data_IF_630819136769
#
_entry.id   IF_630819136769
#
_cell.length_a   1.000
_cell.length_b   1.000
_cell.length_c   1.000
_cell.angle_alpha   90.00
_cell.angle_beta   90.00
_cell.angle_gamma   90.00
#
_symmetry.space_group_name_H-M   'P 1'
#
loop_
_entity.id
_entity.type
_entity.pdbx_description
1 polymer ?
#
# COMPACT_ATOMS: atom_id res chain seq x y z
N UNK A 1 -1.41 -8.98 13.47
CA UNK A 1 -1.81 -9.97 12.16
C UNK A 1 -2.43 -11.02 12.50
N UNK A 2 -1.42 -11.54 14.05
CA UNK A 2 -2.25 -12.96 14.92
C UNK A 2 -3.78 -13.48 14.68
N UNK A 3 -4.56 -12.83 15.08
CA UNK A 3 -5.96 -12.87 15.17
C UNK A 3 -6.40 -13.02 14.07
N UNK A 4 -6.21 -11.98 13.25
CA UNK A 4 -6.64 -12.34 11.41
C UNK A 4 -6.23 -13.72 10.66
N UNK A 5 -4.60 -14.24 10.61
CA UNK A 5 -4.49 -15.27 10.76
C UNK A 5 -5.20 -16.31 11.14
N UNK A 6 -5.37 -16.30 12.63
CA UNK A 6 -6.32 -17.15 13.15
C UNK A 6 -8.14 -17.65 12.51
N UNK A 7 -8.63 -16.67 12.13
CA UNK A 7 -9.47 -16.37 11.85
C UNK A 7 -9.52 -17.05 10.60
N UNK A 8 -9.04 -17.04 9.85
CA UNK A 8 -8.49 -17.22 8.14
C UNK A 8 -8.68 -19.20 8.15
N UNK A 9 -7.60 -19.18 9.50
CA UNK A 9 -7.77 -21.11 9.91
C UNK A 9 -8.69 -21.64 10.13
N UNK A 10 -9.93 -20.81 10.93
CA UNK A 10 -10.92 -21.15 11.61
C UNK A 10 -11.97 -21.46 10.52
N UNK A 11 -11.98 -20.49 9.24
CA UNK A 11 -12.79 -20.58 8.10
C UNK A 11 -12.77 -21.67 7.11
N UNK A 12 -11.63 -22.07 7.75
CA UNK A 12 -11.18 -23.48 6.49
C UNK A 12 -12.14 -24.15 6.15
N UNK A 13 -12.89 -25.02 7.11
CA UNK A 13 -14.00 -25.47 7.06
C UNK A 13 -15.16 -25.53 6.49
N UNK A 14 -15.49 -24.07 6.74
CA UNK A 14 -17.05 -23.44 5.92
C UNK A 14 -16.17 -23.13 4.69
N UNK A 15 -15.48 -22.97 4.24
CA UNK A 15 -14.79 -22.48 3.04
C UNK A 15 -14.70 -24.01 2.05
N UNK A 16 -14.51 -24.59 3.04
CA UNK A 16 -14.43 -26.27 1.97
C UNK A 16 -16.21 -26.60 1.64
N UNK A 17 -17.11 -26.38 2.33
CA UNK A 17 -18.09 -26.33 2.02
C UNK A 17 -18.77 -25.94 0.69
N UNK A 18 -18.00 -24.50 0.65
CA UNK A 18 -18.74 -23.23 -0.09
C UNK A 18 -18.23 -24.00 -1.47
N UNK A 19 -17.05 -24.31 -1.46
CA UNK A 19 -16.33 -24.67 -2.56
C UNK A 19 -16.45 -26.18 -3.10
N UNK A 20 -16.66 -27.20 -1.78
CA UNK A 20 -17.70 -28.44 -2.62
C UNK A 20 -19.02 -28.08 -3.14
N UNK A 21 -19.84 -27.05 -2.91
CA UNK A 21 -21.34 -27.24 -2.77
C UNK A 21 -21.33 -26.25 -4.20
N UNK A 22 -20.37 -25.29 -4.21
CA UNK A 22 -20.39 -24.35 -6.01
C UNK A 22 -19.41 -25.05 -6.83
N UNK A 23 -18.40 -25.46 -6.46
CA UNK A 23 -17.89 -26.50 -7.79
C UNK A 23 -17.73 -25.52 -8.52
N UNK A 24 -16.82 -24.07 -8.22
CA UNK A 24 -16.62 -22.91 -8.98
C UNK A 24 -15.43 -23.87 -10.66
N UNK A 25 -15.50 -23.03 -11.43
CA UNK A 25 -14.65 -23.02 -12.36
C UNK A 25 -13.30 -22.82 -12.43
N UNK A 26 -12.91 -21.64 -11.48
CA UNK A 26 -11.73 -20.96 -11.16
C UNK A 26 -11.84 -20.67 -9.61
N UNK A 27 -10.78 -20.34 -9.28
CA UNK A 27 -10.48 -19.81 -7.58
C UNK A 27 -9.61 -18.73 -7.80
N UNK A 28 -9.72 -17.41 -7.27
CA UNK A 28 -8.78 -16.85 -6.99
C UNK A 28 -8.74 -16.29 -5.69
N UNK A 29 -7.49 -16.39 -5.24
CA UNK A 29 -6.55 -16.59 -3.53
C UNK A 29 -5.91 -15.49 -3.79
N UNK A 30 -5.49 -14.83 -2.02
CA UNK A 30 -4.54 -14.43 -1.91
C UNK A 30 -3.47 -15.12 -0.85
N UNK A 31 -2.45 -14.25 -0.29
CA UNK A 31 -1.39 -14.87 0.11
C UNK A 31 -1.39 -15.12 1.96
N UNK A 32 -2.77 -14.84 2.25
CA UNK A 32 -3.25 -15.36 3.49
C UNK A 32 -4.01 -16.38 3.37
N UNK A 33 -4.48 -16.93 2.19
CA UNK A 33 -5.31 -18.05 2.55
C UNK A 33 -4.24 -19.11 1.68
N UNK A 34 -3.24 -19.74 1.59
CA UNK A 34 -2.55 -20.77 0.67
C UNK A 34 -3.40 -21.70 0.44
N UNK A 35 -4.19 -22.24 1.97
CA UNK A 35 -5.26 -23.26 1.76
C UNK A 35 -6.14 -23.47 1.43
N UNK A 36 -6.28 -22.46 0.51
CA UNK A 36 -7.75 -22.32 0.09
C UNK A 36 -7.45 -22.52 -1.63
N UNK A 37 -6.35 -22.24 -2.20
CA UNK A 37 -5.58 -22.64 -3.36
C UNK A 37 -5.33 -24.40 -3.52
N UNK A 38 -4.69 -25.17 -2.31
CA UNK A 38 -4.60 -26.81 -1.88
C UNK A 38 -6.32 -27.37 -2.11
N UNK A 39 -7.44 -26.92 -1.24
CA UNK A 39 -8.40 -27.09 -1.60
C UNK A 39 -8.95 -27.21 -2.91
N UNK A 40 -8.80 -26.09 -3.58
CA UNK A 40 -9.22 -26.15 -5.03
C UNK A 40 -8.61 -27.34 -5.91
N UNK A 41 -7.33 -27.28 -5.77
CA UNK A 41 -6.44 -28.19 -6.50
C UNK A 41 -6.94 -29.87 -5.98
N UNK A 42 -7.71 -30.19 -4.61
CA UNK A 42 -8.22 -31.35 -4.49
C UNK A 42 -9.43 -31.92 -4.67
N UNK A 43 -10.01 -30.51 -5.07
CA UNK A 43 -11.70 -30.74 -6.11
C UNK A 43 -11.62 -30.56 -7.52
N UNK A 44 -10.32 -30.45 -8.26
CA UNK A 44 -9.78 -30.25 -9.61
C UNK A 44 -10.00 -28.78 -9.65
N UNK A 45 -9.96 -27.60 -9.35
CA UNK A 45 -10.51 -26.80 -9.59
C UNK A 45 -9.07 -25.77 -9.89
N UNK A 46 -9.02 -25.27 -10.99
CA UNK A 46 -7.58 -24.03 -11.02
C UNK A 46 -7.90 -22.96 -9.92
N UNK A 47 -6.88 -22.70 -9.64
CA UNK A 47 -6.70 -21.30 -8.14
C UNK A 47 -5.26 -20.34 -9.13
N UNK A 48 -5.75 -19.23 -9.07
CA UNK A 48 -4.76 -17.99 -9.77
C UNK A 48 -4.76 -17.54 -8.26
N UNK A 49 -3.46 -17.09 -8.23
CA UNK A 49 -3.05 -16.02 -7.01
C UNK A 49 -3.11 -14.68 -7.22
N UNK A 50 -3.80 -13.85 -7.03
CA UNK A 50 -3.91 -12.41 -6.85
C UNK A 50 -2.85 -11.90 -5.50
N UNK A 51 -1.84 -11.14 -6.38
CA UNK A 51 -1.16 -10.69 -5.36
C UNK A 51 -1.36 -8.94 -5.24
N UNK A 52 -1.58 -8.61 -3.98
CA UNK A 52 -2.19 -7.54 -3.58
C UNK A 52 -1.15 -6.23 -3.29
N UNK A 53 -0.04 -6.82 -3.14
CA UNK A 53 1.25 -6.02 -2.74
C UNK A 53 2.27 -5.92 -4.03
N UNK A 54 2.76 -4.60 -4.30
CA UNK A 54 3.41 -4.43 -5.82
C UNK A 54 4.76 -4.89 -6.24
N UNK A 55 4.98 -4.70 -7.85
CA UNK A 55 5.74 -5.94 -8.32
C UNK A 55 7.27 -5.39 -7.11
N UNK A 56 7.85 -4.15 -7.28
CA UNK A 56 8.65 -3.63 -6.81
C UNK A 56 9.02 -4.59 -5.29
N UNK A 57 7.98 -4.38 -3.98
CA UNK A 57 8.30 -5.53 -3.01
C UNK A 57 8.57 -6.80 -3.54
N UNK A 58 7.63 -7.19 -3.94
CA UNK A 58 7.51 -8.84 -4.40
C UNK A 58 8.60 -8.96 -4.95
N UNK A 59 9.79 -8.54 -5.87
CA UNK A 59 10.40 -9.35 -6.56
C UNK A 59 11.65 -8.68 -5.67
N UNK A 60 11.95 -7.99 -4.75
CA UNK A 60 12.96 -7.75 -3.46
C UNK A 60 13.04 -9.16 -2.61
N UNK A 61 11.61 -9.33 -2.27
CA UNK A 61 11.70 -10.05 -1.12
C UNK A 61 11.68 -11.47 -1.70
N UNK A 62 11.08 -12.53 -2.50
CA UNK A 62 11.05 -12.78 -3.59
C UNK A 62 12.97 -13.51 -3.84
N UNK A 63 13.39 -12.60 -4.49
CA UNK A 63 14.76 -12.61 -4.70
C UNK A 63 15.43 -13.09 -3.30
N UNK A 64 15.31 -12.43 -2.36
CA UNK A 64 15.79 -12.38 -0.83
C UNK A 64 15.40 -13.74 -0.48
N UNK A 65 14.76 -14.36 -0.78
CA UNK A 65 14.54 -15.39 0.03
C UNK A 65 14.85 -16.23 -1.18
N UNK A 66 15.10 -16.56 -2.12
CA UNK A 66 15.36 -17.86 -2.77
C UNK A 66 16.64 -17.86 -3.41
N UNK A 67 16.96 -16.56 -4.08
CA UNK A 67 18.35 -16.75 -4.47
C UNK A 67 19.95 -15.94 -3.59
N UNK A 68 19.21 -17.08 -2.41
CA UNK A 68 20.40 -16.75 -1.50
C UNK A 68 21.28 -16.17 -1.55
N UNK A 69 22.53 -14.90 -0.85
CA UNK A 69 23.78 -14.89 -0.59
C UNK A 69 23.98 -13.61 -2.30
N UNK A 70 23.07 -13.25 -3.13
CA UNK A 70 22.88 -12.55 -4.19
C UNK A 70 22.51 -11.07 -3.57
N UNK A 71 23.09 -9.66 -4.19
CA UNK A 71 22.62 -8.42 -3.92
C UNK A 71 21.36 -8.24 -5.08
N UNK A 72 20.52 -7.98 -4.78
CA UNK A 72 19.24 -7.67 -5.54
C UNK A 72 19.92 -6.80 -6.63
N UNK A 73 18.94 -7.16 -7.90
CA UNK A 73 19.59 -6.11 -9.28
C UNK A 73 19.31 -4.82 -9.02
N UNK A 74 18.25 -4.55 -8.40
CA UNK A 74 17.86 -3.41 -8.78
C UNK A 74 18.29 -2.23 -7.16
N UNK A 75 19.34 -2.09 -7.45
CA UNK A 75 19.77 -1.22 -6.18
C UNK A 75 19.00 -0.05 -5.45
N UNK A 76 18.57 0.83 -6.28
CA UNK A 76 17.02 1.93 -5.97
C UNK A 76 15.97 0.70 -5.01
N UNK A 77 16.10 -0.12 -4.59
CA UNK A 77 15.18 -0.66 -4.13
C UNK A 77 16.13 -1.37 -2.72
N UNK A 78 16.31 -1.10 -1.26
CA UNK A 78 16.86 -0.94 0.11
C UNK A 78 16.24 -0.54 0.89
N UNK A 79 16.22 -1.90 1.70
CA UNK A 79 16.10 -1.85 3.17
C UNK A 79 17.40 -1.42 4.22
N UNK A 80 16.88 -0.35 5.12
CA UNK A 80 17.57 0.33 5.58
C UNK A 80 17.87 -0.33 7.42
N UNK A 81 18.91 -0.25 7.56
CA UNK A 81 19.28 -1.55 9.12
C UNK A 81 17.85 -1.40 9.72
N UNK A 82 17.43 -0.38 10.41
CA UNK A 82 16.24 -0.45 11.38
C UNK A 82 15.13 -1.78 10.57
N UNK A 83 15.01 -1.28 9.30
CA UNK A 83 13.88 -1.87 8.35
C UNK A 83 13.81 -3.23 8.33
N UNK A 84 15.22 -3.53 7.97
CA UNK A 84 15.60 -4.93 7.93
C UNK A 84 15.68 -5.68 9.35
N UNK A 85 15.73 -5.22 10.53
CA UNK A 85 15.90 -5.30 11.64
C UNK A 85 14.33 -5.98 11.83
N UNK A 86 13.53 -4.76 11.76
CA UNK A 86 11.93 -5.21 11.89
C UNK A 86 11.42 -6.14 10.52
N UNK A 87 11.90 -6.35 9.78
CA UNK A 87 11.45 -7.50 9.45
C UNK A 87 12.30 -8.70 9.41
N UNK A 88 12.63 -9.16 9.35
CA UNK A 88 13.81 -10.45 10.52
C UNK A 88 12.65 -10.80 11.48
N UNK A 89 12.33 -9.76 12.19
CA UNK A 89 11.78 -10.11 13.68
C UNK A 89 10.37 -10.56 13.06
N UNK A 90 10.06 -9.68 12.23
CA UNK A 90 8.42 -10.59 11.89
C UNK A 90 8.46 -12.10 10.95
N UNK A 91 9.34 -12.18 10.23
CA UNK A 91 9.50 -13.09 9.83
C UNK A 91 10.02 -14.39 10.68
N UNK A 92 10.37 -14.29 11.55
CA UNK A 92 11.06 -14.96 12.56
C UNK A 92 9.80 -15.14 13.96
N UNK A 93 8.76 -14.72 13.81
CA UNK A 93 7.25 -14.57 14.61
C UNK A 93 6.62 -15.89 13.74
N UNK A 94 6.46 -15.27 12.31
CA UNK A 94 5.53 -15.89 11.59
C UNK A 94 5.93 -17.64 11.76
N UNK A 95 7.41 -17.93 11.38
CA UNK A 95 7.70 -19.30 11.49
C UNK A 95 8.07 -19.74 12.54
N UNK A 96 7.67 -19.35 13.80
CA UNK A 96 7.46 -20.36 15.18
C UNK A 96 5.91 -20.26 15.04
N UNK A 97 4.80 -19.81 14.60
CA UNK A 97 3.59 -19.88 14.62
C UNK A 97 3.04 -21.03 13.22
N UNK A 98 3.65 -21.07 12.31
CA UNK A 98 3.55 -21.70 11.30
C UNK A 98 3.89 -23.16 11.46
N UNK A 99 3.21 -24.87 11.59
CA UNK A 99 3.91 -25.87 11.37
C UNK A 99 3.88 -26.13 10.11
N UNK A 100 3.70 -25.81 9.29
CA UNK A 100 3.81 -25.74 7.64
C UNK A 100 4.90 -25.52 6.68
N UNK A 101 5.23 -26.60 6.43
CA UNK A 101 6.54 -26.74 5.37
C UNK A 101 6.71 -25.68 4.27
N UNK A 102 5.39 -24.90 3.98
CA UNK A 102 5.65 -24.24 2.66
C UNK A 102 6.73 -22.66 2.98
N UNK A 103 7.50 -22.86 1.67
CA UNK A 103 7.79 -21.20 1.68
C UNK A 103 7.06 -20.33 1.66
N UNK A 104 7.84 -19.10 2.56
CA UNK A 104 7.54 -18.00 2.71
C UNK A 104 6.93 -16.86 1.30
N UNK A 105 6.98 -17.91 0.14
CA UNK A 105 6.18 -17.71 -1.04
C UNK A 105 5.81 -18.86 -1.62
N UNK A 106 5.20 -19.92 -1.25
CA UNK A 106 5.07 -21.55 -1.68
C UNK A 106 3.51 -21.17 -2.24
N UNK A 107 2.79 -19.73 -1.63
CA UNK A 107 1.77 -19.77 -2.17
C UNK A 107 1.76 -18.99 -3.80
N UNK A 108 3.19 -18.83 -4.30
CA UNK A 108 3.17 -18.49 -5.87
C UNK A 108 3.11 -19.69 -6.53
N UNK A 109 3.83 -20.79 -5.82
CA UNK A 109 3.53 -22.32 -6.48
C UNK A 109 2.44 -22.59 -6.74
N UNK A 110 1.47 -22.43 -5.81
CA UNK A 110 0.79 -22.82 -5.89
C UNK A 110 -1.01 -22.21 -7.01
N UNK A 111 0.10 -21.38 -7.59
CA UNK A 111 -0.78 -20.59 -8.95
C UNK A 111 -0.95 -21.16 -10.20
N UNK A 112 -1.75 -21.38 -11.14
CA UNK A 112 -1.88 -21.74 -12.01
C UNK A 112 -1.83 -20.97 -13.04
N UNK A 113 -0.94 -21.48 -13.79
CA UNK A 113 -0.09 -20.77 -14.83
C UNK A 113 0.32 -19.12 -14.43
N UNK A 114 -0.55 -18.18 -14.52
CA UNK A 114 0.15 -17.29 -14.03
C UNK A 114 -0.26 -16.62 -12.29
N UNK A 115 -0.10 -15.34 -11.86
CA UNK A 115 -0.01 -14.51 -11.02
C UNK A 115 -0.81 -13.44 -11.21
N UNK A 116 -2.08 -13.21 -10.54
CA UNK A 116 -2.55 -11.75 -10.95
C UNK A 116 -1.71 -10.28 -10.25
N UNK A 117 -1.60 -9.58 -10.49
CA UNK A 117 -1.18 -8.53 -9.44
C UNK A 117 -1.40 -6.87 -9.72
N UNK A 118 -1.81 -6.53 -8.44
CA UNK A 118 -2.52 -5.11 -8.36
C UNK A 118 -1.39 -4.10 -8.33
N UNK A 119 -1.09 -3.91 -9.96
CA UNK A 119 0.30 -2.89 -10.25
C UNK A 119 -0.20 -2.24 -11.57
N UNK A 120 0.29 -1.52 -12.63
CA UNK A 120 0.39 -0.91 -13.70
C UNK A 120 2.12 -1.29 -14.29
N UNK A 121 2.41 -1.50 -15.61
CA UNK A 121 3.34 -1.54 -16.06
C UNK A 121 3.99 -0.68 -16.54
N UNK A 122 3.66 0.51 -16.45
CA UNK A 122 4.02 2.23 -16.50
C UNK A 122 5.21 2.40 -15.53
N UNK A 123 4.70 2.04 -14.01
CA UNK A 123 5.32 1.89 -12.91
C UNK A 123 6.74 1.29 -12.59
N UNK A 124 5.58 0.32 -12.63
CA UNK A 124 6.61 -1.18 -12.17
C UNK A 124 7.34 -2.42 -12.78
N UNK A 125 6.81 -1.88 -14.36
CA UNK A 125 7.34 -3.24 -15.95
C UNK A 125 8.17 -3.95 -15.30
N UNK A 126 9.87 -3.54 -15.14
CA UNK A 126 10.69 -4.07 -14.50
C UNK A 126 11.15 -5.20 -13.72
N UNK A 127 10.01 -4.53 -12.75
CA UNK A 127 10.26 -5.22 -11.53
C UNK A 127 8.58 -6.53 -11.74
N UNK A 128 7.63 -6.29 -12.62
CA UNK A 128 6.79 -7.70 -13.11
C UNK A 128 7.54 -8.58 -13.57
N UNK A 129 8.45 -7.97 -14.91
CA UNK A 129 9.47 -8.69 -15.60
C UNK A 129 10.12 -9.80 -15.05
N UNK A 130 11.10 -9.43 -13.94
CA UNK A 130 12.55 -9.52 -12.84
C UNK A 130 11.25 -10.88 -12.06
N UNK A 131 10.22 -10.80 -11.39
CA UNK A 131 9.42 -11.47 -10.37
C UNK A 131 8.96 -12.91 -11.15
N UNK A 132 8.30 -12.41 -12.67
CA UNK A 132 7.84 -13.29 -13.59
C UNK A 132 8.80 -14.49 -14.04
N UNK A 133 10.27 -13.94 -14.31
CA UNK A 133 11.48 -14.93 -14.01
C UNK A 133 11.55 -15.49 -13.06
N UNK A 134 11.43 -15.06 -12.18
CA UNK A 134 11.45 -15.60 -10.44
C UNK A 134 10.77 -17.16 -10.41
N UNK A 135 9.05 -16.33 -10.03
CA UNK A 135 8.62 -17.26 -10.26
C UNK A 135 7.98 -18.36 -11.09
N UNK A 136 8.77 -18.25 -12.03
CA UNK A 136 8.52 -19.05 -13.14
C UNK A 136 7.14 -19.38 -13.67
N UNK A 137 6.29 -18.01 -13.18
CA UNK A 137 5.16 -17.43 -13.98
C UNK A 137 4.69 -16.04 -14.33
N UNK A 138 3.87 -16.57 -15.35
CA UNK A 138 3.53 -14.56 -16.31
C UNK A 138 2.90 -14.33 -15.01
N UNK A 139 3.52 -13.23 -14.81
CA UNK A 139 2.89 -11.94 -13.70
C UNK A 139 2.30 -11.19 -14.27
N UNK A 140 0.97 -10.88 -14.31
CA UNK A 140 -0.06 -10.39 -15.31
C UNK A 140 -0.78 -9.22 -14.32
N UNK A 141 -0.01 -7.59 -14.62
CA UNK A 141 -1.02 -6.47 -14.04
C UNK A 141 -2.35 -6.29 -14.23
N UNK A 142 -2.91 -6.35 -13.29
CA UNK A 142 -4.73 -5.94 -12.76
C UNK A 142 -4.93 -4.31 -13.57
N UNK A 143 -4.19 -3.58 -13.44
CA UNK A 143 -4.06 -1.86 -12.99
C UNK A 143 -4.09 -1.45 -12.09
N UNK A 144 -4.34 -0.43 -11.37
CA UNK A 144 -4.52 0.14 -10.49
C UNK A 144 -5.81 -0.01 -9.16
N UNK A 145 -7.24 -0.58 -10.10
CA UNK A 145 -8.23 -1.24 -9.17
C UNK A 145 -8.42 -0.06 -7.95
N UNK A 146 -8.31 1.13 -8.53
CA UNK A 146 -8.84 2.40 -7.93
C UNK A 146 -10.49 2.43 -7.55
N UNK A 147 -10.85 2.36 -6.09
CA UNK A 147 -12.14 2.68 -6.46
C UNK A 147 -12.50 4.21 -6.26
N UNK A 148 -13.72 4.54 -6.74
CA UNK A 148 -14.02 6.25 -6.84
C UNK A 148 -15.26 5.84 -6.32
N UNK A 149 -15.61 5.28 -5.52
CA UNK A 149 -16.92 5.70 -4.82
C UNK A 149 -17.60 4.79 -3.24
N UNK A 150 -17.74 5.87 -2.56
CA UNK A 150 -18.34 5.42 -1.54
C UNK A 150 -18.69 7.13 -0.85
N UNK A 151 -20.19 7.47 -0.98
CA UNK A 151 -20.59 8.59 -0.70
C UNK A 151 -21.34 8.25 0.75
N UNK A 152 -20.41 9.06 1.99
CA UNK A 152 -20.54 8.85 2.78
C UNK A 152 -20.99 10.52 3.66
N UNK A 153 -21.82 10.61 4.89
CA UNK A 153 -22.13 11.88 4.78
C UNK A 153 -21.38 13.06 5.60
N UNK A 154 -19.91 12.41 5.88
CA UNK A 154 -18.81 12.94 6.38
C UNK A 154 -17.86 13.41 5.27
N UNK A 155 -18.15 12.97 3.77
CA UNK A 155 -17.03 13.13 2.56
C UNK A 155 -17.90 14.87 2.25
N UNK A 156 -18.82 15.91 2.67
CA UNK A 156 -19.49 16.97 2.37
C UNK A 156 -18.47 17.80 2.89
N UNK A 157 -18.54 18.02 4.25
CA UNK A 157 -17.49 18.53 5.12
C UNK A 157 -16.55 18.68 4.15
N UNK A 158 -15.62 18.14 4.98
CA UNK A 158 -14.05 17.65 3.98
C UNK A 158 -14.16 18.58 2.46
N UNK A 159 -14.92 17.94 1.71
CA UNK A 159 -14.81 18.34 0.41
C UNK A 159 -15.07 19.67 0.36
N UNK A 160 -16.22 20.65 1.19
CA UNK A 160 -16.54 22.21 1.11
C UNK A 160 -15.18 22.82 1.69
N UNK A 161 -14.68 22.11 2.82
CA UNK A 161 -14.02 22.61 3.08
C UNK A 161 -12.05 23.12 2.43
N UNK A 162 -12.19 21.75 1.68
CA UNK A 162 -11.48 21.57 0.65
C UNK A 162 -11.09 23.22 -0.61
N UNK A 163 -12.50 22.61 -1.13
CA UNK A 163 -13.03 23.89 -1.71
C UNK A 163 -12.71 25.09 -1.09
N UNK A 164 -12.65 25.66 -0.51
CA UNK A 164 -12.62 27.24 0.12
C UNK A 164 -10.78 27.04 -0.05
N UNK A 165 -10.23 26.14 -0.12
CA UNK A 165 -8.16 26.41 -0.21
C UNK A 165 -7.95 26.51 -1.62
N UNK A 166 -6.98 27.40 -1.69
CA UNK A 166 -6.01 27.02 -3.08
C UNK A 166 -5.50 26.04 -3.48
N UNK A 167 -5.38 26.14 -4.99
CA UNK A 167 -5.07 24.93 -5.34
C UNK A 167 -3.31 24.29 -4.83
N UNK A 168 -3.20 23.00 -4.66
CA UNK A 168 -2.28 22.42 -4.17
C UNK A 168 -1.54 23.30 -2.72
N UNK A 169 -2.55 23.90 -1.99
CA UNK A 169 -2.20 23.98 -0.83
C UNK A 169 -2.73 23.61 0.46
N UNK A 170 -3.20 21.81 0.38
CA UNK A 170 -3.74 21.35 1.54
C UNK A 170 -2.59 20.24 1.47
N UNK A 171 -1.79 19.51 2.87
CA UNK A 171 -1.45 18.01 2.87
C UNK A 171 -2.86 17.29 3.84
N UNK A 172 -2.58 15.99 3.10
CA UNK A 172 -3.64 14.89 3.44
C UNK A 172 -2.63 14.05 3.80
N UNK A 173 -2.80 14.12 4.96
CA UNK A 173 -2.16 12.67 6.34
C UNK A 173 -2.96 11.51 7.00
N UNK A 174 -2.54 10.44 6.14
CA UNK A 174 -3.22 9.15 6.58
C UNK A 174 -2.57 7.72 6.53
N UNK A 175 -2.43 7.04 7.72
CA UNK A 175 -1.62 5.89 8.01
C UNK A 175 -1.93 4.89 7.55
N UNK A 176 -3.56 4.76 6.72
CA UNK A 176 -4.14 3.67 6.71
C UNK A 176 -4.62 3.40 7.95
N UNK A 177 -5.03 2.15 7.44
CA UNK A 177 -6.57 1.41 8.10
C UNK A 177 -5.51 0.36 9.49
N UNK A 178 -4.23 0.16 8.98
CA UNK A 178 -3.58 -1.12 10.13
C UNK A 178 -1.97 -0.46 10.49
N UNK A 179 -1.71 0.90 10.77
CA UNK A 179 -1.09 1.40 11.76
C UNK A 179 -1.54 2.56 12.49
N UNK A 180 -1.40 2.56 13.75
CA UNK A 180 -1.29 3.50 14.85
C UNK A 180 -0.32 3.92 15.30
N UNK A 181 -0.07 5.04 15.37
CA UNK A 181 0.90 6.24 15.55
C UNK A 181 1.26 6.17 17.18
N UNK A 182 2.12 5.89 17.53
CA UNK A 182 2.74 6.46 19.14
C UNK A 182 2.14 7.61 19.27
N UNK A 183 2.26 7.85 20.62
CA UNK A 183 1.53 9.30 21.31
C UNK A 183 2.91 10.22 20.89
N UNK A 184 4.35 10.02 21.11
CA UNK A 184 5.60 11.00 20.75
C UNK A 184 5.19 11.04 19.28
N UNK A 185 5.29 10.02 18.42
CA UNK A 185 4.76 10.44 16.94
C UNK A 185 3.93 11.54 16.61
N UNK A 186 2.68 11.23 17.05
CA UNK A 186 1.84 12.79 16.85
C UNK A 186 2.48 13.74 17.58
N UNK A 187 2.82 13.66 18.60
CA UNK A 187 3.32 15.12 18.96
C UNK A 187 4.43 15.58 18.23
N UNK A 188 5.31 14.72 17.13
CA UNK A 188 6.20 15.50 16.68
C UNK A 188 5.40 15.54 15.21
N UNK A 189 4.95 15.08 14.77
CA UNK A 189 3.95 15.28 13.45
C UNK A 189 3.03 16.85 13.88
N UNK A 190 2.86 16.79 15.25
CA UNK A 190 2.01 17.84 15.24
C UNK A 190 2.63 19.25 15.32
N UNK A 191 3.84 19.18 16.11
CA UNK A 191 4.60 20.28 16.32
C UNK A 191 5.41 20.26 14.87
N UNK A 192 5.63 19.15 13.67
CA UNK A 192 5.94 19.31 12.35
C UNK A 192 5.04 20.65 11.37
N UNK A 193 4.02 20.05 11.71
CA UNK A 193 2.77 20.97 11.43
C UNK A 193 2.69 22.27 11.48
N UNK A 194 3.13 23.01 12.95
CA UNK A 194 3.25 24.48 13.41
C UNK A 194 4.10 25.01 12.46
N UNK A 195 5.55 24.11 11.79
CA UNK A 195 6.58 24.49 11.94
C UNK A 195 6.25 24.41 10.16
N UNK A 196 5.60 24.26 9.33
CA UNK A 196 5.71 24.22 8.06
C UNK A 196 4.54 25.14 7.51
N UNK A 197 3.48 25.43 8.71
CA UNK A 197 2.20 26.27 8.47
C UNK A 197 1.50 26.17 7.05
N UNK A 198 1.40 24.56 6.94
CA UNK A 198 0.08 24.71 5.98
C UNK A 198 -0.72 24.56 6.55
N UNK A 199 -1.98 24.04 4.91
CA UNK A 199 -2.93 23.83 5.47
C UNK A 199 -2.99 22.06 5.42
N UNK A 200 -4.21 21.40 6.51
CA UNK A 200 -3.48 19.53 6.48
C UNK A 200 -5.05 19.63 6.70
N UNK A 201 -5.13 17.96 6.44
CA UNK A 201 -6.49 17.02 7.33
C UNK A 201 -5.65 15.60 7.42
N UNK A 202 -5.81 15.45 8.77
CA UNK A 202 -5.03 14.48 9.65
C UNK A 202 -6.03 13.05 9.89
N UNK A 203 -5.99 12.17 9.15
CA UNK A 203 -6.86 11.01 9.85
C UNK A 203 -5.71 10.65 11.29
N UNK A 204 -6.76 10.55 12.40
CA UNK A 204 -6.13 9.80 13.73
C UNK A 204 -7.08 8.80 13.44
N UNK A 205 -5.91 7.21 14.00
CA UNK A 205 -6.68 6.15 14.34
C UNK A 205 -6.20 5.62 14.97
N UNK A 206 -6.85 4.69 15.96
CA UNK A 206 -6.64 4.04 17.18
C UNK A 206 -7.19 2.61 17.42
N UNK A 207 -6.48 1.43 18.17
CA UNK A 207 -6.66 0.31 17.95
C UNK A 207 -8.47 0.38 18.39
N UNK A 208 -9.09 -0.78 17.64
CA UNK A 208 -10.33 -1.29 17.77
C UNK A 208 -10.67 -1.44 19.62
N UNK A 209 -11.55 -0.84 20.25
CA UNK A 209 -11.50 -0.40 21.71
C UNK A 209 -10.60 0.46 22.54
N UNK A 210 -9.68 0.79 21.75
CA UNK A 210 -8.83 1.95 22.25
C UNK A 210 -9.49 3.19 21.96
N UNK A 211 -9.48 4.62 22.43
CA UNK A 211 -9.89 5.68 22.05
C UNK A 211 -8.83 6.50 22.45
N UNK A 212 -8.12 7.42 21.25
CA UNK A 212 -7.37 8.59 21.75
C UNK A 212 -8.08 9.39 22.07
N UNK A 213 -8.12 10.36 22.92
CA UNK A 213 -7.95 11.65 23.48
C UNK A 213 -7.58 12.72 22.55
N UNK A 214 -7.68 13.37 21.51
CA UNK A 214 -6.85 13.98 20.83
C UNK A 214 -6.20 15.07 21.60
N UNK A 215 -7.04 15.82 22.42
CA UNK A 215 -6.87 16.88 23.32
C UNK A 215 -5.57 17.00 23.84
N UNK A 216 -5.62 15.61 24.70
CA UNK A 216 -4.54 15.20 25.53
C UNK A 216 -3.41 14.49 24.86
N UNK A 217 -3.43 14.08 23.47
CA UNK A 217 -2.45 13.37 22.64
C UNK A 217 -1.55 15.07 22.48
N UNK A 218 -2.17 15.73 21.53
CA UNK A 218 -1.84 16.91 21.04
C UNK A 218 -1.04 17.77 21.65
N UNK A 219 -0.27 18.56 21.33
CA UNK A 219 0.18 19.93 22.06
C UNK A 219 -0.31 20.71 22.96
N UNK A 220 -0.14 21.15 23.63
CA UNK A 220 -1.03 22.09 24.24
C UNK A 220 -1.44 23.37 23.48
N UNK A 221 -3.06 23.57 23.04
CA UNK A 221 -3.12 24.82 22.08
C UNK A 221 -3.08 24.48 20.61
N UNK A 222 -2.25 23.22 20.14
CA UNK A 222 -2.12 22.71 19.33
C UNK A 222 -3.61 23.20 18.11
N UNK A 223 -4.87 22.82 18.86
CA UNK A 223 -6.21 22.58 17.95
C UNK A 223 -6.46 23.82 18.10
N UNK A 224 -6.57 24.99 19.07
CA UNK A 224 -6.99 26.03 18.88
C UNK A 224 -5.74 26.59 17.51
N UNK A 225 -4.69 26.92 17.54
CA UNK A 225 -3.64 27.38 16.49
C UNK A 225 -3.85 27.21 15.59
N UNK A 226 -4.62 25.86 15.08
CA UNK A 226 -4.49 25.43 13.69
C UNK A 226 -6.35 25.23 13.02
N UNK A 227 -7.06 25.61 14.32
CA UNK A 227 -8.28 25.49 13.56
C UNK A 227 -8.54 25.74 12.36
N UNK A 228 -7.68 26.99 11.76
CA UNK A 228 -8.64 27.85 10.51
C UNK A 228 -7.67 26.86 9.50
N UNK A 229 -6.83 26.31 9.71
CA UNK A 229 -5.75 25.32 8.57
C UNK A 229 -5.56 24.19 8.42
N UNK A 230 -6.46 23.38 9.89
CA UNK A 230 -6.56 21.78 10.01
C UNK A 230 -7.47 21.42 10.36
N UNK A 231 -7.98 20.39 9.61
CA UNK A 231 -9.04 19.64 10.20
C UNK A 231 -8.62 18.26 10.59
N UNK A 232 -8.50 17.44 11.63
CA UNK A 232 -8.39 16.12 12.46
C UNK A 232 -9.66 15.40 12.15
N UNK A 233 -9.62 14.33 11.35
CA UNK A 233 -10.93 13.33 11.37
C UNK A 233 -10.49 12.02 12.40
N UNK A 234 -10.94 11.54 12.98
CA UNK A 234 -11.17 10.48 13.75
C UNK A 234 -11.47 9.30 12.85
N UNK A 235 -10.94 8.00 12.62
CA UNK A 235 -11.10 7.29 12.17
C UNK A 235 -10.92 7.11 10.60
N UNK A 236 -12.23 7.26 9.88
CA UNK A 236 -12.19 7.10 8.85
C UNK A 236 -12.03 8.77 7.98
N UNK A 237 -11.69 8.21 7.00
CA UNK A 237 -12.18 9.46 5.73
C UNK A 237 -11.98 9.46 4.46
N UNK A 238 -13.41 9.88 3.11
CA UNK A 238 -12.68 9.18 2.32
C UNK A 238 -11.32 9.42 1.32
N UNK A 239 -10.60 8.70 1.83
CA UNK A 239 -9.30 9.29 1.37
C UNK A 239 -9.02 9.61 -0.49
N UNK A 240 -9.42 8.47 -1.03
CA UNK A 240 -9.48 9.02 -2.50
C UNK A 240 -9.96 9.93 -2.98
N UNK A 241 -11.44 10.03 -2.77
CA UNK A 241 -12.01 12.24 -2.76
C UNK A 241 -11.70 13.34 -2.62
N UNK A 242 -10.28 12.97 -1.02
CA UNK A 242 -9.79 13.87 -0.48
C UNK A 242 -8.00 13.81 -2.06
N UNK A 243 -7.58 12.68 -2.05
CA UNK A 243 -6.48 12.80 -3.16
C UNK A 243 -6.94 13.14 -4.57
N UNK A 244 -8.00 13.35 -4.83
CA UNK A 244 -8.65 13.64 -6.29
C UNK A 244 -8.97 15.17 -6.31
N UNK A 245 -9.01 15.56 -5.03
CA UNK A 245 -9.34 17.18 -4.67
C UNK A 245 -8.13 17.79 -5.12
N UNK A 246 -8.14 19.10 -6.46
CA UNK A 246 -7.53 19.66 -6.87
C UNK A 246 -6.69 20.96 -5.57
N UNK A 247 -7.31 20.56 -4.63
CA UNK A 247 -6.66 21.74 -3.35
C UNK A 247 -5.67 20.66 -2.81
N UNK A 248 -5.49 19.60 -2.52
CA UNK A 248 -4.21 18.71 -2.25
C UNK A 248 -3.37 18.87 -3.23
N UNK A 249 -1.91 19.41 -2.79
CA UNK A 249 -0.71 19.28 -2.83
C UNK A 249 0.24 18.05 -2.65
N UNK A 250 -0.13 17.64 -1.59
CA UNK A 250 0.71 16.14 -0.81
C UNK A 250 -0.09 15.54 0.04
N UNK A 251 0.69 14.19 0.21
CA UNK A 251 0.04 13.06 0.90
C UNK A 251 1.15 12.52 2.01
N UNK A 252 1.08 12.62 2.82
CA UNK A 252 1.97 12.05 3.54
C UNK A 252 1.16 10.93 4.33
N UNK A 253 2.17 9.59 3.94
CA UNK A 253 1.37 8.15 3.55
C UNK A 253 2.64 6.98 4.30
N UNK A 254 1.76 6.16 5.01
CA UNK A 254 2.62 5.32 5.38
C UNK A 254 2.81 4.59 4.02
N UNK A 255 2.67 4.29 2.45
CA UNK A 255 3.57 3.60 1.77
C UNK A 255 3.04 2.51 1.55
N UNK A 256 1.60 2.09 2.10
CA UNK A 256 0.88 1.06 1.89
C UNK A 256 0.46 1.13 0.12
N UNK A 257 0.73 -0.33 -0.21
CA UNK A 257 0.52 -0.69 -1.56
C UNK A 257 -0.69 0.03 -2.55
N UNK A 258 -2.20 0.00 -1.89
CA UNK A 258 -3.27 0.96 -2.17
C UNK A 258 -3.28 2.28 -2.13
N UNK A 259 -2.75 3.01 -1.05
CA UNK A 259 -2.14 3.94 -0.83
C UNK A 259 -1.08 4.73 -1.74
N UNK A 260 -0.14 3.80 -2.00
CA UNK A 260 0.35 4.23 -3.14
C UNK A 260 -0.02 4.22 -4.20
N UNK A 261 -0.56 3.33 -4.90
CA UNK A 261 -1.48 3.48 -5.87
C UNK A 261 -2.52 4.65 -6.59
N UNK A 262 -3.08 4.60 -4.88
CA UNK A 262 -4.12 6.13 -5.46
C UNK A 262 -3.36 7.26 -5.40
N UNK A 263 -2.22 7.50 -4.71
CA UNK A 263 -0.99 8.70 -4.52
C UNK A 263 -0.94 8.74 -6.61
N UNK A 264 -0.31 7.72 -6.97
CA UNK A 264 0.43 7.86 -8.37
C UNK A 264 -1.30 8.10 -8.95
N UNK A 265 -2.39 6.98 -9.42
CA UNK A 265 -3.32 7.52 -9.80
C UNK A 265 -4.24 8.98 -10.02
N UNK A 266 -4.12 9.53 -8.89
CA UNK A 266 -4.65 10.67 -8.55
C UNK A 266 -3.24 11.79 -8.48
N UNK A 267 -2.17 11.58 -9.19
CA UNK A 267 -0.96 12.54 -9.29
C UNK A 267 -0.90 13.24 -7.77
N UNK A 268 -0.86 13.17 -7.20
CA UNK A 268 -0.26 13.49 -6.02
C UNK A 268 1.02 12.87 -5.15
N UNK A 269 2.09 14.02 -5.21
CA UNK A 269 3.34 13.57 -4.26
C UNK A 269 3.36 12.67 -3.01
N UNK A 270 4.12 12.29 -2.63
CA UNK A 270 4.04 11.27 -1.70
C UNK A 270 5.19 12.01 -0.67
N UNK A 271 4.85 12.34 0.90
CA UNK A 271 5.54 12.45 1.55
C UNK A 271 5.64 11.19 2.19
N UNK A 272 6.98 10.49 2.49
CA UNK A 272 6.77 8.73 2.64
C UNK A 272 7.52 8.97 3.94
N UNK A 273 6.41 7.82 5.00
CA UNK A 273 6.91 7.39 6.37
C UNK A 273 6.14 6.42 6.52
N UNK A 274 6.85 5.71 5.85
CA UNK A 274 6.67 4.22 6.01
C UNK A 274 6.94 3.39 7.27
N UNK A 275 6.41 2.56 8.26
CA UNK A 275 6.11 2.28 9.36
C UNK A 275 6.47 0.50 9.67
N UNK A 276 5.93 -0.27 8.67
CA UNK A 276 6.10 -1.60 8.47
C UNK A 276 6.24 -2.40 7.23
N UNK A 277 6.78 -3.65 7.15
CA UNK A 277 6.15 -4.68 6.31
C UNK A 277 7.14 -4.30 4.58
N UNK A 278 6.41 -4.14 3.74
CA UNK A 278 6.53 -3.70 2.16
C UNK A 278 6.55 -2.29 2.06
N UNK A 279 6.38 -1.48 3.20
CA UNK A 279 6.10 0.20 2.92
C UNK A 279 7.64 0.41 2.42
N UNK A 280 8.49 0.37 3.31
CA UNK A 280 9.66 1.33 2.97
C UNK A 280 10.16 0.60 1.56
N UNK A 281 10.00 -0.58 0.85
CA UNK A 281 10.35 -0.60 -0.53
C UNK A 281 9.39 0.14 -1.57
N UNK A 282 8.01 0.26 -1.10
CA UNK A 282 7.21 1.18 -2.01
C UNK A 282 7.55 2.57 -1.74
N UNK A 283 8.20 2.89 -0.64
CA UNK A 283 8.58 4.41 -0.33
C UNK A 283 10.04 4.98 -0.95
N UNK A 284 10.53 3.55 -1.58
CA UNK A 284 12.00 3.63 -2.30
C UNK A 284 10.98 3.63 -4.25
N UNK A 285 9.62 2.92 -4.02
CA UNK A 285 9.39 3.24 -5.58
C UNK A 285 9.12 4.51 -5.75
N UNK A 286 8.52 4.72 -4.82
CA UNK A 286 7.80 6.51 -4.57
C UNK A 286 9.24 8.00 -5.11
N UNK A 287 10.24 7.79 -4.28
CA UNK A 287 11.46 7.85 -4.39
C UNK A 287 11.88 7.86 -5.91
N UNK A 288 12.18 6.94 -6.43
CA UNK A 288 12.60 6.18 -7.12
C UNK A 288 11.78 6.32 -8.76
N UNK A 289 10.50 6.89 -8.82
CA UNK A 289 9.74 7.49 -9.52
C UNK A 289 9.42 9.39 -9.80
N UNK A 290 10.37 9.43 -8.75
CA UNK A 290 10.30 11.09 -9.02
C UNK A 290 9.21 11.71 -8.35
N UNK A 291 7.77 10.34 -7.37
CA UNK A 291 6.48 11.36 -6.97
C UNK A 291 6.62 11.42 -5.67
N UNK A 292 7.64 10.98 -5.05
CA UNK A 292 7.94 11.28 -3.65
C UNK A 292 9.43 11.52 -2.99
N UNK A 293 9.15 12.12 -1.65
CA UNK A 293 10.61 11.98 -0.40
C UNK A 293 10.16 11.16 0.13
N UNK A 294 10.92 10.46 0.99
CA UNK A 294 11.04 10.38 2.29
C UNK A 294 11.46 11.05 3.73
N UNK A 295 10.76 10.71 4.85
CA UNK A 295 10.97 11.47 6.01
C UNK A 295 12.35 11.30 6.48
N UNK A 296 13.07 11.83 7.03
CA UNK A 296 14.43 11.31 7.15
C UNK A 296 14.50 10.99 8.65
N UNK A 297 15.13 9.87 8.96
CA UNK A 297 15.25 9.44 10.45
C UNK A 297 16.36 9.03 10.44
N UNK A 298 16.61 9.02 12.00
CA UNK A 298 17.99 8.78 12.87
C UNK A 298 18.24 6.92 12.63
N UNK A 299 19.36 6.45 13.15
CA UNK A 299 19.80 5.11 13.15
C UNK A 299 18.76 3.67 13.80
N UNK A 300 17.94 4.87 14.31
CA UNK A 300 16.76 3.95 15.62
C UNK A 300 15.73 4.11 14.71
N UNK A 301 15.23 4.45 13.29
CA UNK A 301 14.53 4.67 12.76
C UNK A 301 13.37 5.87 13.44
N UNK A 302 13.58 6.80 13.74
CA UNK A 302 12.67 7.79 14.66
C UNK A 302 13.40 8.85 13.54
N UNK A 303 12.18 9.78 13.36
CA UNK A 303 11.76 10.97 13.15
C UNK A 303 11.50 12.28 14.11
N UNK A 304 12.10 13.20 13.90
CA UNK A 304 11.56 14.73 14.65
C UNK A 304 10.99 15.41 14.14
N UNK A 305 10.29 16.38 14.41
CA UNK A 305 9.46 17.54 14.15
C UNK A 305 10.20 18.16 12.60
N UNK A 306 11.35 18.51 13.00
CA UNK A 306 12.42 18.78 11.76
C UNK A 306 12.49 18.69 10.79
N UNK A 307 12.49 16.79 10.94
CA UNK A 307 13.11 16.30 9.59
C UNK A 307 11.20 16.22 9.15
N UNK A 308 10.26 16.16 9.86
CA UNK A 308 8.82 16.17 9.19
C UNK A 308 8.86 17.59 8.22
N UNK A 309 8.74 18.72 9.18
CA UNK A 309 8.74 19.67 8.78
C UNK A 309 9.54 20.01 7.21
N UNK A 310 10.28 19.87 7.11
CA UNK A 310 11.59 19.68 5.70
C UNK A 310 11.21 19.07 5.21
N UNK A 311 10.58 17.72 5.13
CA UNK A 311 10.53 17.06 3.89
C UNK A 311 8.53 17.72 3.42
N UNK A 312 7.89 18.46 4.22
CA UNK A 312 6.44 18.78 3.42
C UNK A 312 6.58 19.94 3.29
N UNK A 313 8.27 20.70 3.87
CA UNK A 313 8.36 22.01 2.86
C UNK A 313 8.78 21.75 1.50
N UNK A 314 9.92 20.87 1.36
CA UNK A 314 10.47 20.10 -0.03
C UNK A 314 9.27 20.10 -1.16
N UNK A 315 8.01 19.37 -0.67
CA UNK A 315 6.86 19.09 -1.75
C UNK A 315 6.19 20.26 -1.64
N UNK A 316 5.85 21.32 -1.01
CA UNK A 316 4.68 21.86 -0.76
C UNK A 316 5.14 23.41 -1.16
N UNK A 317 6.24 23.75 -0.55
CA UNK A 317 6.45 25.48 -0.71
C UNK A 317 7.70 25.60 -1.42
N UNK A 318 8.62 24.26 -1.81
CA UNK A 318 9.97 24.68 -2.32
C UNK A 318 9.79 24.33 -3.92
N UNK A 319 11.06 24.69 -4.53
CA UNK A 319 10.45 24.44 -6.22
C UNK A 319 10.55 23.32 -6.74
N UNK A 320 11.84 22.43 -5.96
CA UNK A 320 11.75 20.83 -5.62
C UNK A 320 10.30 20.19 -6.00
N UNK A 321 9.61 21.11 -5.36
CA UNK A 321 7.78 20.23 -5.36
C UNK A 321 6.97 20.30 -6.56
N UNK A 322 7.17 21.39 -7.16
CA UNK A 322 7.29 21.56 -8.53
C UNK A 322 7.46 20.37 -9.41
N UNK A 323 8.51 19.91 -9.97
CA UNK A 323 9.12 18.98 -10.40
C UNK A 323 8.11 17.29 -9.69
N UNK A 324 8.25 17.08 -8.51
CA UNK A 324 7.35 15.89 -7.72
C UNK A 324 5.63 15.70 -8.54
N UNK A 325 5.13 17.16 -8.53
CA UNK A 325 3.90 17.49 -8.85
C UNK A 325 3.91 16.77 -10.59
N UNK A 326 4.62 17.62 -11.46
CA UNK A 326 4.84 17.09 -12.40
C UNK A 326 4.69 15.61 -12.93
N UNK A 327 6.28 14.60 -12.15
CA UNK A 327 5.99 13.86 -12.06
C UNK A 327 4.87 13.50 -11.70
N UNK A 328 4.22 13.58 -10.91
CA UNK A 328 3.22 12.92 -10.18
C UNK A 328 2.02 12.67 -11.13
N UNK A 329 1.88 14.08 -11.80
CA UNK A 329 0.79 13.74 -13.51
C UNK A 329 0.90 13.48 -14.19
N UNK A 330 2.25 13.11 -14.74
CA UNK A 330 2.97 12.29 -15.73
C UNK A 330 2.28 10.68 -15.62
N UNK A 331 2.69 10.05 -14.35
CA UNK A 331 2.57 9.17 -13.84
C UNK A 331 1.04 8.65 -13.86
N UNK A 332 0.02 9.70 -13.36
CA UNK A 332 -1.56 9.72 -13.15
C UNK A 332 -1.58 9.21 -14.91
N UNK A 333 -1.19 9.85 -15.82
CA UNK A 333 -2.25 9.90 -16.63
C UNK A 333 -1.62 8.57 -17.41
N UNK A 334 -0.55 8.39 -17.73
CA UNK A 334 0.40 7.01 -17.61
C UNK A 334 -0.67 5.39 -17.30
N UNK A 335 -0.70 5.82 -15.75
CA UNK A 335 -1.93 4.73 -14.99
C UNK A 335 -2.95 4.50 -15.50
N UNK A 336 -3.83 5.85 -15.72
CA UNK A 336 -5.01 5.75 -16.36
C UNK A 336 -5.01 5.57 -17.82
N UNK A 337 -4.04 5.64 -18.69
CA UNK A 337 -4.31 5.23 -20.18
C UNK A 337 -4.04 3.88 -20.09
N UNK A 338 -2.90 3.02 -19.15
CA UNK A 338 -2.98 1.47 -19.46
C UNK A 338 -4.30 0.79 -18.36
N UNK A 339 -5.23 1.76 -17.59
CA UNK A 339 -6.06 0.78 -16.97
C UNK A 339 -7.05 -0.01 -17.85
N UNK A 340 -7.62 0.43 -18.72
CA UNK A 340 -8.59 -0.89 -19.41
C UNK A 340 -7.82 -1.42 -20.42
N UNK A 341 -6.46 -1.37 -21.02
CA UNK A 341 -5.67 -2.83 -21.80
C UNK A 341 -5.09 -3.40 -20.15
N UNK A 342 -4.55 -3.24 -19.54
CA UNK A 342 -4.65 -4.37 -17.75
C UNK A 342 -5.34 -4.94 -18.09
N UNK A 343 -6.63 -4.65 -17.72
CA UNK A 343 -7.70 -4.97 -17.03
C UNK A 343 -8.18 -6.01 -17.97
N UNK A 344 -8.21 -5.49 -19.34
CA UNK A 344 -8.82 -6.51 -20.71
C UNK A 344 -8.09 -7.32 -20.84
N UNK A 345 -6.47 -7.16 -20.56
CA UNK A 345 -5.89 -8.30 -20.93
C UNK A 345 -5.61 -9.55 -19.64
N UNK A 346 -5.84 -8.93 -18.41
CA UNK A 346 -5.72 -9.71 -17.10
C UNK A 346 -7.32 -10.92 -17.15
N UNK A 347 -8.39 -10.19 -17.70
CA UNK A 347 -9.67 -10.76 -17.84
C UNK A 347 -9.36 -12.16 -19.08
N UNK A 348 -8.80 -11.61 -20.15
CA UNK A 348 -8.09 -12.67 -20.86
C UNK A 348 -7.54 -13.48 -20.55
N UNK A 349 -5.82 -13.13 -20.25
CA UNK A 349 -5.38 -14.87 -19.56
C UNK A 349 -5.92 -15.35 -18.72
N UNK A 350 -6.80 -14.70 -17.88
CA UNK A 350 -7.91 -15.42 -16.53
C UNK A 350 -8.97 -16.76 -17.86
N UNK A 351 -9.08 -16.03 -18.84
CA UNK A 351 -10.20 -16.92 -19.44
C UNK A 351 -9.26 -18.29 -20.13
N UNK A 352 -7.77 -17.20 -21.00
CA UNK A 352 -7.20 -18.63 -21.75
C UNK A 352 -6.54 -19.90 -20.33
N UNK A 353 -6.12 -19.36 -19.01
CA UNK A 353 -6.03 -20.07 -18.27
C UNK A 353 -7.02 -21.52 -18.12
N UNK A 354 -8.28 -20.80 -17.68
CA UNK A 354 -9.45 -21.51 -18.36
C UNK A 354 -9.48 -22.31 -19.04
N UNK A 355 -9.45 -22.24 -19.98
CA UNK A 355 -9.66 -23.12 -21.60
C UNK A 355 -8.90 -24.34 -21.24
N UNK A 356 -7.47 -23.86 -21.03
CA UNK A 356 -6.35 -24.66 -20.76
C UNK A 356 -6.92 -25.88 -20.45
N UNK A 357 -7.32 -24.90 -18.81
CA UNK A 357 -7.31 -26.42 -17.65
C UNK A 357 -8.25 -27.31 -18.23
N UNK A 358 -9.74 -26.63 -18.82
CA UNK A 358 -11.04 -27.89 -19.14
C UNK A 358 -10.21 -28.67 -20.19
N UNK A 359 -8.92 -28.71 -21.33
CA UNK A 359 -8.69 -29.43 -21.63
C UNK A 359 -7.67 -30.44 -21.43
N UNK A 360 -7.12 -30.30 -20.23
CA UNK A 360 -6.60 -31.46 -19.82
C UNK A 360 -7.27 -31.90 -18.27
N UNK A 361 -8.70 -31.74 -18.30
CA UNK A 361 -9.19 -32.63 -17.32
C UNK A 361 -10.70 -33.14 -17.78
#
# INVERSE_FOLDING_TARGET
MPRLLHAFQMSVSSFTDIISNLKPDLLIYDAFQPWAAKIASSMKIPAIHFATTGAAAYSFFYHRFTVKDSAFPYPTLYLKDYDRKALQASISKLEKDENDKDSLFGYFDLSYGIVLMKTCRGIEGKYVDYLSVMCKKKVVPVGPLVSQSYDGENDSEIVDWLSKKPQFSTVFISFGSENYLSKDQMQEIAKGLELCNVNFIWVVRSPVGERIDINEVMPKGFLDRAKERGIIVKGWAPQAKILAHKSVGAFVSHCGMSSTIESFYFGVPVVAVPLKLDQPLNARLLVEAGVGIEVARDEDGIFRRDEFADAIKKVMVEPSGEKLRLRAMESSEKMKNEEEEDMNGAAEQILQVFMKYKQQT
#
